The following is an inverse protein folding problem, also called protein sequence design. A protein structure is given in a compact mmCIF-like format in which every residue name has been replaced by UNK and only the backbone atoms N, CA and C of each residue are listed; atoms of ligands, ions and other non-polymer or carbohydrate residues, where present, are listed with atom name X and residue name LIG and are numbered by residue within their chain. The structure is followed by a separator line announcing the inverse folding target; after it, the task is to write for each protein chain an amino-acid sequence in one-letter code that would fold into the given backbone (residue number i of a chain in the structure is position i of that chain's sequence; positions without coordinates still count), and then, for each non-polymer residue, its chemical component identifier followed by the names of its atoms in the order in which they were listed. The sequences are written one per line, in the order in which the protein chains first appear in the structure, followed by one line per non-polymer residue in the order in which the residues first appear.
data_IF_249423284398
#
_entry.id   IF_249423284398
#
_cell.length_a   1.000
_cell.length_b   1.000
_cell.length_c   1.000
_cell.angle_alpha   90.00
_cell.angle_beta   90.00
_cell.angle_gamma   90.00
#
_symmetry.space_group_name_H-M   'P 1'
#
loop_
_entity.id
_entity.type
_entity.pdbx_description
1 polymer ?
#
# COMPACT_ATOMS: atom_id res chain seq x y z
N UNK A 1 22.02 -25.68 -10.86
CA UNK A 1 21.58 -25.18 -11.83
C UNK A 1 20.47 -24.56 -11.38
N UNK A 2 19.36 -25.53 -11.63
CA UNK A 2 17.44 -25.12 -11.13
C UNK A 2 17.82 -24.64 -10.10
N UNK A 3 18.22 -25.74 -9.28
CA UNK A 3 17.60 -25.99 -7.63
C UNK A 3 18.18 -24.80 -6.81
N UNK A 4 19.99 -24.33 -7.10
CA UNK A 4 20.16 -22.90 -6.67
C UNK A 4 19.84 -21.75 -6.98
N UNK A 5 19.11 -21.70 -8.49
CA UNK A 5 18.68 -20.70 -8.64
C UNK A 5 16.92 -20.68 -8.03
N UNK A 6 16.70 -21.26 -7.20
CA UNK A 6 15.13 -21.45 -6.68
C UNK A 6 15.50 -21.39 -5.08
N UNK A 7 16.42 -21.45 -4.79
CA UNK A 7 17.03 -21.49 -2.93
C UNK A 7 17.20 -20.00 -3.23
N UNK A 8 17.81 -19.21 -3.94
CA UNK A 8 18.66 -17.70 -4.10
C UNK A 8 17.22 -16.52 -4.35
N UNK A 9 16.14 -17.41 -5.27
CA UNK A 9 14.97 -16.08 -5.16
C UNK A 9 14.13 -16.72 -3.79
N UNK A 10 14.24 -17.96 -3.17
CA UNK A 10 13.40 -17.68 -1.82
C UNK A 10 13.82 -17.01 -0.36
N UNK A 11 15.44 -16.69 -0.90
CA UNK A 11 16.41 -16.32 0.44
C UNK A 11 15.81 -14.52 0.21
N UNK A 12 15.75 -14.15 -1.31
CA UNK A 12 15.21 -12.93 -1.58
C UNK A 12 13.51 -12.56 -1.20
N UNK A 13 12.44 -13.54 -1.64
CA UNK A 13 11.51 -13.31 -0.98
C UNK A 13 11.27 -13.02 0.59
N UNK A 14 12.57 -13.73 1.30
CA UNK A 14 11.91 -13.64 2.67
C UNK A 14 12.37 -11.95 3.37
N UNK A 15 13.29 -11.53 2.53
CA UNK A 15 13.94 -9.72 2.36
C UNK A 15 12.92 -8.79 1.95
N UNK A 16 12.52 -9.03 0.66
CA UNK A 16 11.44 -8.73 -0.17
C UNK A 16 10.16 -8.42 1.15
N UNK A 17 9.83 -9.50 1.44
CA UNK A 17 8.30 -9.38 2.41
C UNK A 17 8.33 -8.20 3.20
N UNK A 18 9.67 -8.45 4.42
CA UNK A 18 9.77 -7.16 5.25
C UNK A 18 9.44 -5.69 4.55
N UNK A 19 10.44 -5.95 3.66
CA UNK A 19 10.47 -4.10 2.87
C UNK A 19 9.36 -3.81 2.16
N UNK A 20 8.38 -5.21 1.53
CA UNK A 20 7.03 -4.62 0.86
C UNK A 20 6.10 -4.28 2.13
N UNK A 21 6.04 -5.01 3.13
CA UNK A 21 5.86 -4.46 4.16
C UNK A 21 5.50 -3.16 4.78
N UNK A 22 6.95 -2.74 5.32
CA UNK A 22 7.42 -1.46 5.25
C UNK A 22 6.41 -0.64 4.39
N UNK A 23 6.29 -0.80 3.26
CA UNK A 23 6.19 0.12 2.18
C UNK A 23 4.51 0.62 2.33
N UNK A 24 3.46 -1.09 2.49
CA UNK A 24 2.27 -1.15 2.81
C UNK A 24 2.07 -0.23 3.99
N UNK A 25 2.37 -0.45 5.11
CA UNK A 25 2.47 -0.01 6.21
C UNK A 25 2.92 2.55 5.95
N UNK A 26 4.05 2.36 5.82
CA UNK A 26 3.89 3.19 5.10
C UNK A 26 2.95 3.99 4.28
N UNK A 27 2.43 3.42 3.20
CA UNK A 27 1.38 4.15 2.62
C UNK A 27 -0.08 4.19 3.25
N UNK A 28 -0.28 3.17 3.92
CA UNK A 28 -1.56 3.06 4.63
C UNK A 28 -2.01 4.12 6.30
N UNK A 29 -0.54 4.48 6.48
CA UNK A 29 -0.13 5.57 7.48
C UNK A 29 -0.92 6.93 6.45
N UNK A 30 0.12 7.14 5.57
CA UNK A 30 0.04 8.42 4.48
C UNK A 30 -1.48 8.43 4.26
N UNK A 31 -1.86 7.34 3.74
CA UNK A 31 -3.38 7.60 3.35
C UNK A 31 -4.43 7.84 4.68
N UNK A 32 -4.25 7.11 5.57
CA UNK A 32 -5.39 7.61 6.80
C UNK A 32 -4.94 8.67 7.30
N UNK A 33 -3.72 9.58 7.39
CA UNK A 33 -3.47 10.99 7.64
C UNK A 33 -4.28 11.66 6.26
N UNK A 34 -4.19 11.77 5.66
CA UNK A 34 -4.70 12.73 4.47
C UNK A 34 -6.04 12.67 4.45
N UNK A 35 -6.86 11.40 4.59
CA UNK A 35 -8.29 11.19 4.23
C UNK A 35 -8.65 11.61 5.65
N UNK A 36 -8.28 11.27 6.54
CA UNK A 36 -8.57 11.58 8.47
C UNK A 36 -8.60 13.55 8.41
N UNK A 37 -7.44 13.89 7.97
CA UNK A 37 -7.95 15.33 7.68
C UNK A 37 -8.43 16.26 6.89
N UNK A 38 -8.86 15.19 5.74
CA UNK A 38 -9.73 16.05 4.81
C UNK A 38 -11.37 15.66 5.85
N UNK A 39 -11.40 14.25 6.46
CA UNK A 39 -13.09 13.82 6.78
C UNK A 39 -13.59 15.58 7.73
N UNK A 40 -12.12 15.29 8.92
CA UNK A 40 -12.21 16.64 9.78
C UNK A 40 -12.35 17.86 9.44
N UNK A 41 -12.08 18.20 8.09
CA UNK A 41 -12.08 19.58 7.38
C UNK A 41 -13.45 19.74 6.94
N UNK A 42 -13.84 18.87 6.56
CA UNK A 42 -15.62 18.21 6.03
C UNK A 42 -16.44 18.98 6.96
N UNK A 43 -16.40 17.89 8.27
CA UNK A 43 -17.12 17.95 9.79
C UNK A 43 -16.85 19.43 10.65
N UNK A 44 -15.93 20.40 9.93
CA UNK A 44 -15.39 21.34 10.30
C UNK A 44 -16.91 22.48 9.74
N UNK A 45 -16.59 22.31 8.37
CA UNK A 45 -17.26 23.06 7.46
C UNK A 45 -18.93 22.73 7.45
N UNK A 46 -19.16 21.52 7.84
CA UNK A 46 -20.69 21.13 7.96
C UNK A 46 -21.04 21.82 9.39
N UNK A 47 -20.37 22.15 10.03
CA UNK A 47 -20.86 22.49 11.54
C UNK A 47 -20.91 23.92 11.62
N UNK A 48 -20.34 25.17 10.67
CA UNK A 48 -20.78 26.14 10.05
C UNK A 48 -21.68 26.14 8.79
N UNK A 49 -22.01 25.42 7.96
CA UNK A 49 -22.42 25.32 7.09
C UNK A 49 -23.75 24.34 6.73
N UNK A 50 -24.82 24.14 7.27
CA UNK A 50 -26.02 22.85 6.89
C UNK A 50 -26.00 22.45 5.55
N UNK A 51 -25.76 23.40 4.63
CA UNK A 51 -25.83 22.62 3.29
C UNK A 51 -24.97 21.10 2.62
N UNK A 52 -23.80 21.50 3.56
CA UNK A 52 -23.20 20.21 3.37
C UNK A 52 -23.94 19.16 3.47
N UNK A 53 -23.82 18.34 2.55
CA UNK A 53 -24.84 16.96 2.55
C UNK A 53 -24.11 15.76 2.99
N UNK A 54 -24.91 15.16 4.31
CA UNK A 54 -24.19 13.75 4.55
C UNK A 54 -23.49 13.09 3.99
N UNK A 55 -24.12 12.98 2.34
CA UNK A 55 -23.24 12.05 1.33
C UNK A 55 -22.32 12.40 0.96
N UNK A 56 -21.81 13.12 1.56
CA UNK A 56 -20.00 13.47 0.66
C UNK A 56 -19.10 13.16 2.66
N UNK A 57 -19.61 13.29 3.26
CA UNK A 57 -18.70 12.52 4.59
C UNK A 57 -18.89 11.11 4.10
N UNK A 58 -19.85 10.25 3.85
CA UNK A 58 -20.15 9.04 3.49
C UNK A 58 -19.54 8.93 2.27
N UNK A 59 -19.21 9.43 1.53
CA UNK A 59 -18.19 8.47 0.45
C UNK A 59 -17.17 8.73 0.89
N UNK A 60 -16.69 10.00 1.77
CA UNK A 60 -15.12 10.16 2.06
C UNK A 60 -14.65 8.82 3.10
N UNK A 61 -15.78 8.68 4.00
CA UNK A 61 -15.54 7.25 5.15
C UNK A 61 -15.52 6.12 4.09
N UNK A 62 -16.59 5.66 3.12
CA UNK A 62 -16.72 4.56 2.11
C UNK A 62 -15.09 4.70 1.59
N UNK A 63 -14.36 5.45 1.05
CA UNK A 63 -13.55 5.83 0.38
C UNK A 63 -12.24 5.32 1.21
N UNK A 64 -12.13 5.66 2.31
CA UNK A 64 -10.95 5.62 2.85
C UNK A 64 -11.20 4.33 3.60
N UNK A 65 -12.51 3.62 3.57
CA UNK A 65 -12.23 2.02 4.06
C UNK A 65 -12.02 1.24 2.89
N UNK A 66 -12.37 1.69 1.74
CA UNK A 66 -12.13 0.83 0.39
C UNK A 66 -10.58 0.97 0.34
N UNK A 67 -9.78 2.49 0.17
CA UNK A 67 -8.14 2.38 0.50
C UNK A 67 -7.37 1.33 1.54
N UNK A 68 -7.65 1.41 2.26
CA UNK A 68 -7.55 0.38 3.55
C UNK A 68 -7.11 -0.93 2.99
N UNK A 69 -8.54 -1.04 2.66
CA UNK A 69 -8.85 -2.78 2.31
C UNK A 69 -7.83 -3.31 1.13
N UNK A 70 -7.63 -2.26 -0.02
CA UNK A 70 -7.17 -2.72 -1.00
C UNK A 70 -5.29 -2.40 -0.57
N UNK A 71 -5.12 -1.65 0.17
CA UNK A 71 -3.84 -1.28 0.76
C UNK A 71 -3.22 -3.12 1.56
N UNK A 72 -4.38 -2.98 2.18
CA UNK A 72 -4.53 -4.62 2.62
C UNK A 72 -3.97 -5.56 2.48
N UNK A 73 -4.32 -5.74 0.58
CA UNK A 73 -4.45 -6.98 -0.16
C UNK A 73 -3.52 -6.64 -0.79
N UNK A 74 -2.47 -5.40 -0.70
CA UNK A 74 -1.51 -5.35 -1.41
C UNK A 74 0.04 -6.41 -1.40
N UNK A 75 0.20 -6.74 -2.58
CA UNK A 75 1.58 -7.72 -2.28
C UNK A 75 2.40 -7.76 -3.31
N UNK A 76 3.26 -8.09 -2.90
CA UNK A 76 4.41 -8.19 -4.12
C UNK A 76 4.69 -8.99 -5.26
N UNK A 77 4.85 -9.28 -6.30
CA UNK A 77 5.42 -10.15 -7.09
C UNK A 77 6.86 -10.34 -7.94
N UNK A 78 7.50 -10.98 -8.12
CA UNK A 78 8.69 -10.81 -8.73
C UNK A 78 7.93 -10.52 -10.59
N UNK A 79 8.57 -9.05 -10.92
CA UNK A 79 8.35 -9.00 -12.28
C UNK A 79 9.17 -9.63 -13.32
N UNK A 80 10.60 -9.21 -12.69
CA UNK A 80 11.81 -9.84 -14.16
C UNK A 80 12.87 -10.37 -13.03
N UNK A 81 13.76 -11.41 -13.93
CA UNK A 81 14.78 -11.75 -13.02
C UNK A 81 15.94 -12.36 -14.16
N UNK A 82 17.28 -11.56 -14.04
CA UNK A 82 18.06 -11.42 -14.62
C UNK A 82 19.47 -12.65 -14.47
N UNK A 83 19.76 -13.56 -15.21
CA UNK A 83 20.60 -14.44 -15.02
C UNK A 83 22.34 -13.53 -15.61
N UNK A 84 23.25 -13.63 -14.48
CA UNK A 84 24.50 -13.42 -14.86
C UNK A 84 25.40 -14.53 -14.65
N UNK A 85 26.64 -15.12 -15.75
CA UNK A 85 27.54 -16.11 -16.00
C UNK A 85 28.72 -15.28 -16.04
N UNK A 86 29.66 -15.33 -15.08
CA UNK A 86 30.75 -14.80 -15.28
C UNK A 86 31.57 -15.98 -15.83
N UNK A 87 32.33 -16.34 -16.84
CA UNK A 87 33.52 -16.91 -17.56
C UNK A 87 34.90 -16.70 -17.42
N UNK A 88 35.54 -17.68 -16.82
CA UNK A 88 36.99 -17.10 -17.04
C UNK A 88 37.63 -17.77 -18.76
N UNK A 89 37.64 -17.34 -19.65
CA UNK A 89 38.54 -17.49 -20.30
C UNK A 89 40.06 -17.28 -19.73
#
# INVERSE_FOLDING_TARGET
MQQDVHAILQQGEAQIAKAAQGLIDAARNEADEKLTAELSRLEALKAVNPNIRDDELAAIESNRQQVMDALAQAGWRLDALRLIVVTHQ
#
